data_IF_846937095022
#
_entry.id   IF_846937095022
#
_cell.length_a   1.000
_cell.length_b   1.000
_cell.length_c   1.000
_cell.angle_alpha   90.00
_cell.angle_beta   90.00
_cell.angle_gamma   90.00
#
_symmetry.space_group_name_H-M   'P 1'
#
loop_
_entity.id
_entity.type
_entity.pdbx_description
1 polymer ?
#
# COMPACT_ATOMS: atom_id res chain seq x y z
N UNK A 1 -17.62 -19.87 10.91
CA UNK A 1 -17.15 -20.54 9.86
C UNK A 1 -15.99 -21.13 10.11
N UNK A 2 -14.86 -20.04 10.88
CA UNK A 2 -13.46 -20.35 11.14
C UNK A 2 -13.65 -21.28 12.63
N UNK A 3 -14.51 -21.27 13.44
CA UNK A 3 -14.28 -21.60 14.72
C UNK A 3 -14.81 -22.80 14.75
N UNK A 4 -15.53 -23.27 13.80
CA UNK A 4 -16.23 -24.81 14.09
C UNK A 4 -14.80 -25.95 13.59
N UNK A 5 -14.02 -25.97 11.97
CA UNK A 5 -12.52 -26.58 12.31
C UNK A 5 -11.39 -26.22 13.11
N UNK A 6 -12.08 -25.17 14.43
CA UNK A 6 -10.88 -25.05 15.62
C UNK A 6 -9.66 -24.06 14.68
N UNK A 7 -9.93 -23.05 13.75
CA UNK A 7 -9.40 -21.90 13.49
C UNK A 7 -9.72 -21.01 13.93
N UNK A 8 -8.72 -19.95 14.74
CA UNK A 8 -9.32 -18.29 14.54
C UNK A 8 -9.21 -17.93 13.18
N UNK A 9 -10.11 -16.74 12.94
CA UNK A 9 -10.06 -15.34 12.27
C UNK A 9 -8.74 -14.80 12.29
N UNK A 10 -7.92 -14.52 11.19
CA UNK A 10 -7.14 -13.43 10.90
C UNK A 10 -7.44 -12.61 9.73
N UNK A 11 -7.59 -11.28 9.59
CA UNK A 11 -7.88 -10.76 9.38
C UNK A 11 -6.05 -9.77 8.72
N UNK A 12 -5.89 -9.55 6.94
CA UNK A 12 -5.28 -8.51 6.43
C UNK A 12 -6.08 -7.56 6.07
N UNK A 13 -5.83 -6.33 6.21
CA UNK A 13 -6.24 -5.10 5.92
C UNK A 13 -5.15 -4.20 4.95
N UNK A 14 -5.95 -4.14 3.75
CA UNK A 14 -4.94 -3.36 2.56
C UNK A 14 -5.54 -1.89 2.21
N UNK A 15 -4.80 -1.24 2.38
CA UNK A 15 -4.31 0.38 1.60
C UNK A 15 -4.50 0.32 0.45
N UNK A 16 -6.00 0.34 -0.45
CA UNK A 16 -6.27 -0.23 -1.09
C UNK A 16 -5.82 1.05 -2.48
N UNK A 17 -6.22 2.83 -2.11
CA UNK A 17 -5.74 3.67 -2.46
C UNK A 17 -5.26 4.69 -1.39
N UNK A 18 -4.40 5.69 -1.80
CA UNK A 18 -3.91 6.64 -0.41
C UNK A 18 -4.64 8.19 -0.91
N UNK A 19 -4.73 8.94 0.70
CA UNK A 19 -5.45 10.07 0.33
C UNK A 19 -4.76 10.95 -0.09
N UNK A 20 -5.75 11.92 -1.17
CA UNK A 20 -5.14 12.82 -2.06
C UNK A 20 -3.77 13.14 -1.90
N UNK A 21 -3.77 13.91 -0.22
CA UNK A 21 -2.79 14.68 0.72
C UNK A 21 -1.56 13.75 0.40
N UNK A 22 -1.83 12.03 0.13
CA UNK A 22 -0.22 11.67 0.12
C UNK A 22 0.25 11.28 -1.20
N UNK A 23 -0.72 11.47 -2.47
CA UNK A 23 -0.11 12.04 -3.53
C UNK A 23 0.69 13.01 -4.38
N UNK A 24 1.75 13.31 -5.28
CA UNK A 24 2.34 14.21 -5.57
C UNK A 24 1.73 15.43 -6.30
N UNK A 25 0.33 15.10 -6.67
CA UNK A 25 -0.49 16.14 -7.82
C UNK A 25 -1.94 16.48 -6.70
N UNK A 26 -1.78 16.07 -5.34
CA UNK A 26 -2.85 16.28 -4.50
C UNK A 26 -4.20 15.95 -4.80
N UNK A 27 -4.49 15.00 -5.79
CA UNK A 27 -5.61 15.10 -7.16
C UNK A 27 -6.16 13.26 -6.20
N UNK A 28 -7.66 13.19 -6.48
CA UNK A 28 -8.10 11.85 -6.75
C UNK A 28 -7.95 11.24 -7.63
N UNK A 29 -7.45 9.81 -7.09
CA UNK A 29 -6.59 8.56 -8.05
C UNK A 29 -5.31 9.42 -8.93
N UNK A 30 -4.50 10.17 -8.30
CA UNK A 30 -3.42 10.43 -8.40
C UNK A 30 -2.44 9.10 -8.61
N UNK A 31 -1.52 8.92 -9.62
CA UNK A 31 -0.90 7.61 -9.65
C UNK A 31 0.42 7.65 -8.77
N UNK A 32 0.85 9.12 -8.94
CA UNK A 32 2.43 8.97 -8.05
C UNK A 32 2.21 9.90 -6.58
N UNK A 33 2.77 8.64 -5.61
CA UNK A 33 2.80 8.66 -4.47
C UNK A 33 4.26 10.00 -3.65
N UNK A 34 3.60 10.68 -2.61
CA UNK A 34 4.08 11.43 -2.32
C UNK A 34 5.05 11.61 -1.10
N UNK A 35 6.71 11.08 -0.96
CA UNK A 35 7.32 10.50 0.02
C UNK A 35 7.35 11.71 1.05
N UNK A 36 7.11 13.13 0.96
CA UNK A 36 7.27 13.66 1.85
C UNK A 36 6.22 13.69 3.34
N UNK A 37 5.19 12.87 2.29
CA UNK A 37 4.01 12.60 3.23
C UNK A 37 3.89 11.52 3.83
N UNK A 38 5.20 10.31 3.78
CA UNK A 38 4.72 8.73 4.02
C UNK A 38 5.10 8.73 5.72
N UNK A 39 5.34 9.55 6.31
CA UNK A 39 5.45 10.07 7.68
C UNK A 39 3.66 10.11 8.02
N UNK A 40 3.04 10.67 7.73
CA UNK A 40 1.75 11.05 7.89
C UNK A 40 0.80 9.44 7.33
N UNK A 41 1.18 8.91 5.73
CA UNK A 41 0.81 8.10 5.67
C UNK A 41 1.15 6.69 6.66
N UNK A 42 1.84 6.93 7.42
CA UNK A 42 2.11 5.50 8.60
C UNK A 42 1.36 5.84 9.45
N UNK A 43 1.29 7.05 10.13
CA UNK A 43 0.04 7.12 10.94
C UNK A 43 -1.27 7.28 10.64
N UNK A 44 -1.84 7.37 9.51
CA UNK A 44 -3.04 6.88 8.98
C UNK A 44 -3.25 5.71 9.21
N UNK A 45 -2.19 4.55 8.49
CA UNK A 45 -2.37 3.07 8.20
C UNK A 45 -2.71 2.38 9.78
N UNK A 46 -1.65 3.30 10.75
CA UNK A 46 -1.27 2.68 12.35
C UNK A 46 -2.77 2.93 13.13
N UNK A 47 -3.38 4.32 12.70
CA UNK A 47 -4.56 4.40 12.98
C UNK A 47 -5.66 3.86 12.74
N UNK A 48 -6.18 3.03 11.66
CA UNK A 48 -6.66 2.54 10.64
C UNK A 48 -6.53 1.05 11.53
N UNK A 49 -5.18 0.51 11.73
CA UNK A 49 -5.75 -0.75 12.37
C UNK A 49 -5.90 -0.88 13.75
N UNK A 50 -5.46 0.27 14.21
CA UNK A 50 -5.80 0.45 15.81
C UNK A 50 -7.08 1.10 15.78
N UNK A 51 -7.65 1.37 14.86
CA UNK A 51 -9.41 1.17 15.06
C UNK A 51 -10.36 -0.22 15.17
N UNK A 52 -9.95 -0.72 14.03
CA UNK A 52 -10.54 -2.05 13.76
C UNK A 52 -9.43 -3.15 15.00
N UNK A 53 -8.47 -2.91 15.84
CA UNK A 53 -8.04 -3.53 16.95
C UNK A 53 -9.09 -3.37 17.75
N UNK A 54 -9.58 -1.99 18.00
CA UNK A 54 -10.08 -1.38 19.30
C UNK A 54 -11.87 -2.40 19.22
N UNK A 55 -12.21 -1.91 18.15
CA UNK A 55 -13.61 -2.59 17.58
C UNK A 55 -13.36 -4.66 17.60
N UNK A 56 -12.70 -4.60 18.15
CA UNK A 56 -12.62 -6.08 18.04
C UNK A 56 -12.65 -7.55 17.51
N UNK A 57 -11.82 -6.84 16.11
CA UNK A 57 -11.68 -7.27 15.08
C UNK A 57 -9.52 -8.10 15.12
N UNK A 58 -9.56 -9.42 14.78
CA UNK A 58 -8.34 -9.65 14.90
C UNK A 58 -7.23 -9.23 13.57
N UNK A 59 -7.10 -8.30 13.54
CA UNK A 59 -6.03 -7.84 12.14
C UNK A 59 -4.37 -8.50 12.70
N UNK A 60 -4.34 -8.99 12.21
CA UNK A 60 -2.78 -10.08 11.83
C UNK A 60 -1.72 -8.98 10.83
N UNK A 61 -2.31 -8.76 9.64
CA UNK A 61 -1.48 -8.24 8.75
C UNK A 61 -2.16 -6.62 7.95
N UNK A 62 -1.19 -6.02 7.79
CA UNK A 62 -1.59 -4.95 6.94
C UNK A 62 -0.52 -5.07 5.49
N UNK A 63 -1.60 -4.60 4.57
CA UNK A 63 -1.26 -5.13 3.35
C UNK A 63 -1.07 -3.26 3.05
N UNK A 64 0.62 -2.70 2.28
CA UNK A 64 0.53 -1.40 1.42
C UNK A 64 -0.06 -0.72 0.54
N UNK A 65 -0.73 -1.67 -0.10
CA UNK A 65 -1.31 -1.48 -1.90
C UNK A 65 -1.71 -2.72 -2.07
N UNK A 66 -2.95 -2.25 -2.78
CA UNK A 66 -3.71 -3.47 -4.03
C UNK A 66 -3.26 -2.86 -5.11
N UNK A 67 -2.30 -4.36 -6.00
CA UNK A 67 -2.37 -3.98 -7.26
C UNK A 67 -1.25 -2.42 -7.93
N UNK A 68 -0.30 -2.09 -6.97
CA UNK A 68 0.65 -1.15 -6.94
C UNK A 68 1.48 -0.97 -8.06
N UNK A 69 1.95 -2.30 -8.79
CA UNK A 69 2.72 -2.77 -9.33
C UNK A 69 3.04 -2.57 -10.53
N UNK A 70 1.90 -1.41 -10.88
CA UNK A 70 1.33 -0.91 -12.50
C UNK A 70 1.32 0.55 -12.93
N UNK A 71 2.92 0.81 -13.44
CA UNK A 71 2.76 2.47 -13.44
C UNK A 71 2.36 3.35 -14.65
N UNK A 72 1.32 2.21 -15.31
CA UNK A 72 0.97 2.86 -16.20
C UNK A 72 -0.64 2.69 -16.18
N UNK A 73 -1.10 1.83 -15.45
CA UNK A 73 -2.67 1.99 -15.40
C UNK A 73 -3.48 2.64 -14.53
N UNK A 74 -2.53 3.98 -14.33
CA UNK A 74 -3.21 4.90 -12.94
C UNK A 74 -2.96 5.69 -13.80
N UNK A 75 -3.55 7.31 -13.76
CA UNK A 75 -3.62 8.92 -14.47
C UNK A 75 -2.50 9.54 -13.72
N UNK A 76 -1.53 9.79 -13.93
CA UNK A 76 -0.55 10.78 -13.64
C UNK A 76 -1.11 12.45 -12.69
N UNK A 77 -1.94 12.63 -12.92
CA UNK A 77 -2.54 13.64 -13.12
C UNK A 77 -3.96 13.46 -12.03
N UNK A 78 -4.75 12.09 -11.71
CA UNK A 78 -5.36 12.04 -10.96
C UNK A 78 -6.66 12.07 -11.77
N UNK A 79 -7.59 12.15 -11.32
CA UNK A 79 -9.49 11.85 -12.08
C UNK A 79 -9.88 10.88 -12.53
N UNK A 80 -10.73 10.65 -12.99
CA UNK A 80 -11.32 9.70 -14.20
C UNK A 80 -10.39 9.72 -15.41
N UNK A 81 -9.86 8.86 -15.86
CA UNK A 81 -9.08 9.17 -16.97
C UNK A 81 -10.79 9.15 -18.44
N UNK A 82 -11.41 10.29 -18.60
CA UNK A 82 -12.17 10.18 -19.76
C UNK A 82 -11.66 9.85 -21.11
N UNK A 83 -10.21 9.86 -21.15
CA UNK A 83 -9.79 10.12 -22.60
C UNK A 83 -8.96 8.60 -22.90
N UNK A 84 -9.59 7.35 -22.90
CA UNK A 84 -10.09 7.13 -24.48
C UNK A 84 -10.47 5.70 -24.51
N UNK A 85 -12.07 5.37 -25.11
CA UNK A 85 -12.50 4.48 -25.72
C UNK A 85 -13.16 3.24 -25.34
N UNK A 86 -14.30 3.91 -24.31
CA UNK A 86 -15.66 3.63 -23.94
C UNK A 86 -16.40 3.75 -23.05
N UNK A 87 -17.25 4.09 -22.80
CA UNK A 87 -18.17 5.02 -21.93
C UNK A 87 -18.48 3.14 -21.15
N UNK A 88 -18.15 2.42 -21.14
CA UNK A 88 -17.45 1.19 -19.87
C UNK A 88 -16.64 1.57 -19.01
N UNK A 89 -15.59 2.45 -19.09
CA UNK A 89 -14.73 2.86 -18.77
C UNK A 89 -15.04 3.38 -17.02
N UNK A 90 -16.24 3.18 -16.33
CA UNK A 90 -16.84 3.22 -15.20
C UNK A 90 -15.78 2.58 -14.09
N UNK A 91 -14.66 2.03 -14.22
CA UNK A 91 -13.91 0.49 -13.43
C UNK A 91 -12.77 0.87 -13.29
N UNK A 92 -12.08 1.79 -13.48
CA UNK A 92 -11.01 2.16 -12.94
C UNK A 92 -10.57 1.96 -11.27
N UNK A 93 -10.07 1.34 -10.94
CA UNK A 93 -9.45 1.31 -9.19
C UNK A 93 -9.39 2.29 -9.06
N UNK A 94 -9.88 2.95 -7.60
CA UNK A 94 -8.96 3.52 -6.67
C UNK A 94 -7.82 3.24 -6.32
N UNK A 95 -6.59 3.61 -6.67
CA UNK A 95 -5.22 2.84 -6.32
C UNK A 95 -3.89 4.13 -7.06
N UNK A 96 -3.09 3.74 -6.04
CA UNK A 96 -1.63 4.47 -6.83
C UNK A 96 -0.45 4.05 -6.98
N UNK A 97 0.41 4.22 -8.18
CA UNK A 97 1.44 3.40 -7.93
C UNK A 97 2.46 3.34 -7.47
N UNK A 98 2.77 1.83 -6.63
CA UNK A 98 3.79 2.10 -5.39
C UNK A 98 4.98 1.25 -5.58
N UNK A 99 6.35 2.27 -6.19
CA UNK A 99 7.64 1.93 -6.75
C UNK A 99 8.06 0.85 -5.80
N UNK A 100 8.87 0.13 -6.10
CA UNK A 100 9.76 -1.08 -5.41
C UNK A 100 10.15 -1.00 -4.54
N UNK A 101 10.79 0.37 -4.56
CA UNK A 101 11.57 0.70 -3.87
C UNK A 101 11.04 2.22 -2.55
N UNK A 102 10.02 2.38 -2.88
CA UNK A 102 9.12 3.20 -1.88
C UNK A 102 8.30 1.75 -0.94
N UNK A 103 8.40 0.62 -1.28
CA UNK A 103 7.59 -0.18 -1.14
C UNK A 103 8.33 -0.86 0.05
N UNK A 104 9.77 -1.09 -0.13
CA UNK A 104 10.60 -1.43 1.06
C UNK A 104 11.09 -0.34 2.07
N UNK A 105 11.17 0.80 1.59
CA UNK A 105 11.05 1.99 2.26
C UNK A 105 10.11 2.00 3.21
N UNK A 106 8.88 2.14 2.98
CA UNK A 106 7.66 2.42 3.97
C UNK A 106 7.39 1.39 4.88
N UNK A 107 7.77 -0.10 4.65
CA UNK A 107 7.41 -1.38 5.23
C UNK A 107 8.71 -0.87 6.28
N UNK A 108 9.82 -0.45 6.13
CA UNK A 108 11.14 -0.08 7.82
C UNK A 108 10.43 1.18 8.15
N UNK A 109 9.49 2.00 7.81
CA UNK A 109 9.32 3.17 8.06
C UNK A 109 7.85 2.89 8.66
N UNK A 110 6.63 2.36 8.59
CA UNK A 110 5.67 1.77 9.07
C UNK A 110 6.02 1.09 10.91
N UNK A 111 6.55 -0.02 10.49
CA UNK A 111 7.29 -0.94 12.00
C UNK A 111 7.45 -0.21 13.46
N UNK A 112 8.12 1.13 13.22
CA UNK A 112 8.36 1.99 14.29
C UNK A 112 7.10 2.41 14.91
N UNK A 113 6.25 3.09 13.88
CA UNK A 113 4.67 3.89 14.24
C UNK A 113 4.07 2.32 14.78
N UNK A 114 3.56 1.22 13.95
CA UNK A 114 3.33 0.06 15.15
C UNK A 114 3.50 0.06 15.79
N UNK A 115 4.73 -0.72 16.35
CA UNK A 115 5.35 -0.55 17.53
C UNK A 115 5.11 0.58 18.43
N UNK A 116 5.05 1.94 18.42
CA UNK A 116 4.77 2.72 19.33
C UNK A 116 3.40 2.43 20.38
N UNK A 117 2.41 1.95 19.14
CA UNK A 117 0.87 1.49 19.46
C UNK A 117 0.78 0.53 20.27
N UNK A 118 1.86 0.01 20.37
CA UNK A 118 1.62 -1.53 20.88
C UNK A 118 1.35 -2.73 19.83
N UNK A 119 1.23 -2.46 18.39
CA UNK A 119 0.90 -3.35 17.26
C UNK A 119 1.86 -3.95 16.77
N UNK A 120 2.75 -4.75 17.47
CA UNK A 120 4.06 -5.48 17.50
C UNK A 120 3.74 -6.80 16.57
N UNK A 121 2.54 -7.11 17.08
CA UNK A 121 2.23 -8.55 16.81
C UNK A 121 1.34 -8.17 15.50
N UNK A 122 1.27 -6.98 14.47
CA UNK A 122 0.68 -7.12 13.39
C UNK A 122 2.33 -7.07 12.15
N UNK A 123 1.81 -8.03 11.40
CA UNK A 123 2.74 -8.13 10.79
C UNK A 123 2.89 -7.18 9.60
N UNK A 124 3.80 -6.68 8.59
CA UNK A 124 3.79 -5.41 7.43
C UNK A 124 4.42 -6.60 6.44
N UNK A 125 3.22 -6.48 4.86
CA UNK A 125 3.21 -7.35 3.96
C UNK A 125 3.86 -6.42 2.72
N UNK A 126 4.70 -6.53 2.02
CA UNK A 126 5.18 -5.55 0.73
C UNK A 126 4.03 -5.26 -0.52
N UNK A 127 2.35 -5.39 0.24
CA UNK A 127 1.49 -5.23 -0.83
C UNK A 127 1.12 -6.31 -1.89
N UNK A 128 0.18 -6.20 -2.34
CA UNK A 128 -0.80 -7.40 -3.44
C UNK A 128 -0.32 -6.94 -4.58
N UNK A 129 0.81 -7.12 -5.01
CA UNK A 129 0.73 -7.23 -6.54
C UNK A 129 0.29 -7.95 -7.34
N UNK A 130 -0.09 -7.61 -8.62
CA UNK A 130 -0.99 -8.44 -9.43
C UNK A 130 -0.88 -9.52 -9.73
N UNK A 131 0.36 -10.02 -10.00
CA UNK A 131 0.78 -11.45 -9.78
C UNK A 131 2.44 -11.55 -9.74
N UNK A 132 2.54 -12.96 -9.09
CA UNK A 132 4.04 -13.25 -8.26
C UNK A 132 4.86 -12.72 -9.60
N UNK A 133 4.69 -12.80 -10.86
CA UNK A 133 5.74 -12.37 -12.13
C UNK A 133 6.23 -10.76 -11.53
N UNK A 134 5.56 -10.24 -10.98
CA UNK A 134 5.16 -8.76 -10.73
C UNK A 134 6.61 -8.52 -9.65
N UNK A 135 6.07 -8.71 -8.77
CA UNK A 135 6.41 -9.08 -7.44
C UNK A 135 8.47 -9.57 -7.47
N UNK A 136 8.62 -10.53 -8.14
CA UNK A 136 9.72 -10.73 -8.41
C UNK A 136 10.29 -9.86 -9.31
N UNK A 137 9.98 -10.03 -10.62
CA UNK A 137 10.62 -9.32 -11.99
C UNK A 137 10.28 -7.77 -12.11
N UNK A 138 9.45 -6.84 -11.14
CA UNK A 138 9.46 -5.44 -11.46
C UNK A 138 10.68 -5.16 -9.97
N UNK A 139 11.27 -6.11 -9.16
CA UNK A 139 11.74 -5.71 -8.21
C UNK A 139 11.41 -5.64 -6.82
N UNK A 140 10.80 -5.98 -6.25
CA UNK A 140 10.05 -6.12 -5.02
C UNK A 140 10.67 -6.95 -4.26
N UNK A 141 10.72 -8.13 -4.48
CA UNK A 141 11.68 -9.01 -4.09
C UNK A 141 12.91 -9.37 -3.67
N UNK A 142 13.67 -9.26 -4.95
CA UNK A 142 15.25 -8.26 -4.89
C UNK A 142 15.50 -7.77 -4.22
N UNK A 143 14.64 -6.26 -3.51
CA UNK A 143 14.94 -5.12 -3.31
C UNK A 143 14.64 -5.74 -1.47
N UNK A 144 13.76 -6.43 -1.13
CA UNK A 144 13.74 -6.34 0.54
C UNK A 144 14.51 -8.15 0.58
N UNK A 145 15.51 -8.91 -0.02
CA UNK A 145 16.14 -9.52 -0.24
C UNK A 145 17.35 -8.79 0.49
N UNK A 146 17.98 -7.86 -0.39
CA UNK A 146 19.37 -7.10 -0.76
C UNK A 146 19.43 -5.62 0.35
N UNK A 147 18.18 -5.22 1.48
CA UNK A 147 18.19 -4.40 2.56
C UNK A 147 18.80 -3.28 1.91
N UNK A 148 18.96 -2.98 0.74
CA UNK A 148 19.29 -1.70 0.54
C UNK A 148 18.29 -0.57 -0.06
N UNK A 149 17.98 0.52 0.76
CA UNK A 149 16.81 1.53 0.50
C UNK A 149 18.07 2.50 -0.99
N UNK A 150 17.84 2.06 -1.90
CA UNK A 150 18.61 2.75 -3.26
C UNK A 150 18.44 4.44 -2.77
N UNK A 151 19.69 4.88 -2.22
CA UNK A 151 19.45 6.53 -2.64
C UNK A 151 19.13 7.11 -4.18
N UNK A 152 18.42 7.65 -3.62
CA UNK A 152 17.48 8.40 -5.26
C UNK A 152 18.83 9.38 -5.36
N UNK A 153 19.64 9.18 -6.04
CA UNK A 153 20.45 10.30 -7.35
C UNK A 153 19.02 10.91 -7.67
N UNK A 154 19.25 12.54 -8.24
CA UNK A 154 18.45 13.44 -8.86
C UNK A 154 19.33 13.10 -9.86
N UNK A 155 18.57 13.25 -11.33
CA UNK A 155 18.84 13.43 -12.59
C UNK A 155 19.03 15.27 -12.65
#
# INVERSE_FOLDING_TARGET
MTRQPGSDLQIVTTAYGVPTWATKKKEMRARDLDPDQFAKLAGYMTDWIKFLRNDGLPVGYVSLHNQGDKPYDFPVHGGYSMDKWNESDFGWDYNAYWPPQYVVQFVKLLRPYLDKEGLRNVGITPGETSCWHYFQNYGYAPLFVLGRAISTRPK
#
